data_IF_320282174185
#
_entry.id   IF_320282174185
#
_cell.length_a   1.000
_cell.length_b   1.000
_cell.length_c   1.000
_cell.angle_alpha   90.00
_cell.angle_beta   90.00
_cell.angle_gamma   90.00
#
_symmetry.space_group_name_H-M   'P 1'
#
loop_
_entity.id
_entity.type
_entity.pdbx_description
1 polymer ?
#
# COMPACT_ATOMS: atom_id res chain seq x y z
N UNK A 1 18.47 -8.94 -29.72
CA UNK A 1 18.79 -7.96 -29.84
C UNK A 1 17.23 -7.60 -30.31
N UNK A 2 16.44 -6.79 -29.13
CA UNK A 2 15.50 -6.64 -29.72
C UNK A 2 15.10 -4.73 -29.90
N UNK A 3 14.38 -4.78 -31.11
CA UNK A 3 14.39 -3.58 -31.83
C UNK A 3 13.97 -2.36 -30.85
N UNK A 4 14.45 -0.72 -30.42
CA UNK A 4 14.40 -0.11 -29.35
C UNK A 4 12.83 0.17 -29.71
N UNK A 5 12.04 -0.33 -30.88
CA UNK A 5 10.86 0.19 -31.29
C UNK A 5 10.10 -0.93 -30.39
N UNK A 6 9.89 -1.52 -30.22
CA UNK A 6 9.43 -2.74 -29.29
C UNK A 6 9.57 -2.43 -27.53
N UNK A 7 9.84 -1.36 -26.69
CA UNK A 7 9.97 -1.30 -25.72
C UNK A 7 8.39 -0.83 -25.43
N UNK A 8 7.81 -1.12 -24.49
CA UNK A 8 6.08 -1.32 -23.92
C UNK A 8 5.88 0.20 -23.24
N UNK A 9 6.34 0.81 -23.92
CA UNK A 9 6.00 3.03 -23.08
C UNK A 9 5.58 3.09 -22.38
N UNK A 10 3.94 2.48 -22.27
CA UNK A 10 3.02 3.42 -21.79
C UNK A 10 3.06 2.27 -20.61
N UNK A 11 3.59 1.04 -20.27
CA UNK A 11 3.10 -0.22 -19.50
C UNK A 11 4.92 0.30 -18.61
N UNK A 12 5.86 0.57 -19.21
CA UNK A 12 7.18 1.44 -18.44
C UNK A 12 6.63 2.63 -17.96
N UNK A 13 6.08 3.87 -18.22
CA UNK A 13 5.46 4.84 -17.85
C UNK A 13 4.45 4.33 -16.79
N UNK A 14 3.95 3.48 -16.75
CA UNK A 14 2.65 3.03 -15.80
C UNK A 14 3.50 2.27 -14.49
N UNK A 15 4.36 1.82 -14.49
CA UNK A 15 5.19 1.08 -13.76
C UNK A 15 6.39 2.14 -12.90
N UNK A 16 6.46 3.37 -13.41
CA UNK A 16 6.95 4.59 -12.89
C UNK A 16 5.68 5.47 -12.08
N UNK A 17 4.85 5.45 -12.51
CA UNK A 17 3.40 6.01 -11.35
C UNK A 17 3.12 5.14 -10.48
N UNK A 18 3.19 3.38 -10.64
CA UNK A 18 2.99 2.40 -9.40
C UNK A 18 4.00 3.07 -8.48
N UNK A 19 5.12 2.76 -8.75
CA UNK A 19 6.34 3.35 -7.67
C UNK A 19 6.11 5.29 -6.87
N UNK A 20 5.73 5.54 -7.91
CA UNK A 20 5.67 6.97 -7.45
C UNK A 20 4.54 6.94 -6.17
N UNK A 21 3.44 6.36 -6.61
CA UNK A 21 1.77 6.39 -5.91
C UNK A 21 2.54 5.95 -4.52
N UNK A 22 3.26 4.39 -4.54
CA UNK A 22 3.22 4.44 -3.83
C UNK A 22 4.41 4.63 -2.45
N UNK A 23 5.13 5.27 -3.44
CA UNK A 23 6.23 6.05 -2.12
C UNK A 23 5.35 7.39 -1.50
N UNK A 24 4.09 7.91 -2.44
CA UNK A 24 3.27 9.03 -1.45
C UNK A 24 2.56 8.10 -0.54
N UNK A 25 1.87 7.20 -0.82
CA UNK A 25 1.16 6.18 -0.04
C UNK A 25 2.01 5.71 0.94
N UNK A 26 3.13 5.40 1.40
CA UNK A 26 4.03 5.49 2.47
C UNK A 26 4.49 6.47 3.10
N UNK A 27 4.42 7.13 2.78
CA UNK A 27 4.57 8.87 2.84
C UNK A 27 3.33 8.96 3.97
N UNK A 28 2.19 8.95 2.96
CA UNK A 28 1.02 8.90 4.21
C UNK A 28 1.20 8.19 5.52
N UNK A 29 1.32 7.07 5.34
CA UNK A 29 1.02 5.54 6.06
C UNK A 29 1.73 6.21 7.21
N UNK A 30 3.44 6.19 7.23
CA UNK A 30 4.67 6.52 8.43
C UNK A 30 3.81 8.13 8.86
N UNK A 31 3.48 9.23 8.38
CA UNK A 31 2.88 10.29 8.64
C UNK A 31 1.82 10.25 9.56
N UNK A 32 0.70 9.28 8.80
CA UNK A 32 -0.08 8.73 9.52
C UNK A 32 -0.08 8.28 11.23
N UNK A 33 0.47 7.18 11.31
CA UNK A 33 1.26 6.30 12.55
C UNK A 33 1.87 7.53 13.57
N UNK A 34 2.43 8.53 13.08
CA UNK A 34 2.86 9.57 13.57
C UNK A 34 1.95 10.44 14.66
N UNK A 35 1.00 10.97 13.31
CA UNK A 35 -0.11 11.53 13.70
C UNK A 35 -1.06 11.58 14.98
N UNK A 36 -1.40 10.45 14.74
CA UNK A 36 -1.91 9.70 16.01
C UNK A 36 -1.65 9.68 17.30
N UNK A 37 -0.26 9.79 17.38
CA UNK A 37 0.85 9.44 18.79
C UNK A 37 0.81 10.97 18.92
N UNK A 38 0.92 11.98 18.29
CA UNK A 38 1.69 13.18 18.12
C UNK A 38 0.28 14.20 18.38
N UNK A 39 -0.66 14.32 17.88
CA UNK A 39 -2.03 15.28 17.49
C UNK A 39 -3.10 14.29 18.54
N UNK A 40 -3.30 13.10 17.93
CA UNK A 40 -4.60 12.28 18.32
C UNK A 40 -5.49 11.78 17.34
N UNK A 41 -6.56 11.63 18.06
CA UNK A 41 -8.24 11.29 16.62
C UNK A 41 -8.01 11.75 15.90
N UNK A 42 -7.83 11.52 14.45
CA UNK A 42 -7.82 12.30 12.93
C UNK A 42 -9.64 12.44 12.59
N UNK A 43 -9.58 12.61 11.48
CA UNK A 43 -11.00 12.36 10.88
C UNK A 43 -11.11 11.88 9.29
N UNK A 44 -11.52 11.90 8.70
CA UNK A 44 -11.14 11.45 7.15
C UNK A 44 -10.63 11.88 6.64
N UNK A 45 -10.09 13.20 6.49
CA UNK A 45 -10.12 14.57 5.73
C UNK A 45 -8.22 15.17 6.30
N UNK A 46 -7.68 14.27 7.31
CA UNK A 46 -6.43 14.89 7.72
C UNK A 46 -5.38 14.63 6.65
N UNK A 47 -4.11 15.50 6.90
CA UNK A 47 -3.40 15.94 5.94
C UNK A 47 -2.69 14.50 5.24
N UNK A 48 -2.32 13.29 6.29
CA UNK A 48 -2.17 11.90 6.22
C UNK A 48 -2.45 11.06 5.02
N UNK A 49 -4.58 11.18 5.60
CA UNK A 49 -5.25 10.23 4.96
C UNK A 49 -5.32 10.84 3.69
N UNK A 50 -5.10 12.47 2.75
CA UNK A 50 -4.95 12.43 2.35
C UNK A 50 -4.27 12.70 1.30
N UNK A 51 -2.94 11.98 1.60
CA UNK A 51 -1.66 11.30 1.00
C UNK A 51 -2.06 10.29 0.79
N UNK A 52 -2.45 9.31 1.79
CA UNK A 52 -2.74 7.58 1.22
C UNK A 52 -3.69 7.54 0.17
N UNK A 53 -5.00 8.33 0.23
CA UNK A 53 -5.56 8.07 -0.62
C UNK A 53 -5.12 8.74 -2.35
N UNK A 54 -4.02 9.46 -2.17
CA UNK A 54 -3.54 10.34 -3.58
C UNK A 54 -2.78 9.14 -3.64
N UNK A 55 -2.00 8.50 -3.22
CA UNK A 55 -1.25 7.37 -3.69
C UNK A 55 -1.97 6.15 -3.92
N UNK A 56 -2.65 5.64 -3.42
CA UNK A 56 -3.36 4.82 -4.15
C UNK A 56 -4.54 5.13 -4.86
N UNK A 57 -4.75 6.02 -5.21
CA UNK A 57 -5.44 6.90 -6.36
C UNK A 57 -4.58 6.62 -7.35
N UNK A 58 -3.14 7.45 -7.56
CA UNK A 58 -2.00 7.57 -8.61
C UNK A 58 -2.48 5.86 -8.90
N UNK A 59 -1.55 4.88 -8.60
CA UNK A 59 -1.68 3.59 -8.66
C UNK A 59 -2.88 2.99 -9.12
N UNK A 60 -4.09 2.80 -8.51
CA UNK A 60 -5.64 2.54 -9.42
C UNK A 60 -5.85 3.49 -10.31
N UNK A 61 -5.52 4.52 -10.80
CA UNK A 61 -5.65 5.09 -12.35
C UNK A 61 -4.56 4.68 -13.21
N UNK A 62 -3.28 4.87 -13.02
CA UNK A 62 -2.45 4.55 -13.61
C UNK A 62 -2.65 2.46 -13.98
N UNK A 63 -2.98 2.17 -13.25
CA UNK A 63 -3.54 0.30 -13.51
C UNK A 63 -4.41 0.73 -14.56
N UNK A 64 -5.60 1.53 -14.44
CA UNK A 64 -7.14 1.74 -15.22
C UNK A 64 -6.33 2.06 -16.31
N UNK A 65 -5.88 2.87 -16.79
CA UNK A 65 -5.09 3.93 -17.71
C UNK A 65 -4.56 2.39 -18.52
N UNK A 66 -3.44 2.13 -18.12
CA UNK A 66 -2.52 1.06 -18.84
C UNK A 66 -3.35 0.10 -19.58
N UNK A 67 -4.86 -0.49 -19.15
CA UNK A 67 -5.35 -1.36 -19.38
C UNK A 67 -6.63 -0.91 -20.81
N UNK A 68 -6.87 0.21 -20.24
CA UNK A 68 -7.76 0.83 -21.43
C UNK A 68 -6.95 0.83 -22.39
N UNK A 69 -5.64 0.94 -22.50
CA UNK A 69 -4.56 1.87 -23.78
C UNK A 69 -3.92 0.42 -24.01
N UNK A 70 -4.08 -0.52 -23.24
CA UNK A 70 -3.73 -2.13 -24.05
C UNK A 70 -4.58 -2.55 -24.79
N UNK A 71 -6.09 -2.15 -24.46
CA UNK A 71 -7.68 -2.67 -25.12
C UNK A 71 -7.59 -1.68 -26.42
N UNK A 72 -7.44 -0.65 -26.47
CA UNK A 72 -8.23 0.27 -27.81
C UNK A 72 -6.74 1.05 -28.37
N UNK A 73 -5.61 1.24 -27.44
CA UNK A 73 -4.36 1.78 -28.71
C UNK A 73 -4.41 1.49 -29.89
N UNK A 74 -4.39 2.28 -30.87
CA UNK A 74 -3.69 1.54 -31.92
C UNK A 74 -2.10 1.67 -32.29
N UNK A 75 -2.04 0.64 -32.82
CA UNK A 75 -0.94 -0.29 -32.54
C UNK A 75 -0.36 -1.49 -32.47
N UNK A 76 0.75 -2.09 -32.47
CA UNK A 76 0.63 -3.64 -32.56
C UNK A 76 0.88 -3.83 -30.96
N UNK A 77 0.23 -5.14 -30.37
CA UNK A 77 0.56 -5.26 -29.14
C UNK A 77 1.50 -5.62 -28.36
N UNK A 78 1.78 -4.97 -27.46
CA UNK A 78 3.05 -5.37 -26.47
C UNK A 78 3.35 -6.79 -25.99
N UNK A 79 4.45 -7.59 -26.13
CA UNK A 79 4.77 -8.96 -25.74
C UNK A 79 4.64 -8.91 -24.27
N UNK A 80 4.00 -7.40 -23.56
CA UNK A 80 3.60 -7.75 -22.16
C UNK A 80 2.85 -8.83 -21.43
N UNK A 81 3.32 -10.19 -20.52
CA UNK A 81 1.94 -11.10 -20.50
C UNK A 81 0.69 -10.25 -20.01
N UNK A 82 -0.50 -10.71 -20.41
CA UNK A 82 -2.16 -10.21 -19.92
C UNK A 82 -2.88 -11.19 -20.19
N UNK A 83 -4.62 -11.00 -19.95
CA UNK A 83 -4.97 -11.79 -19.61
C UNK A 83 -6.27 -10.87 -20.54
N UNK A 84 -7.43 -11.44 -21.06
CA UNK A 84 -8.09 -10.93 -21.42
C UNK A 84 -9.72 -11.04 -20.31
N UNK A 85 -10.13 -9.98 -19.92
CA UNK A 85 -11.31 -9.77 -18.59
C UNK A 85 -12.24 -9.48 -19.62
N UNK A 86 -13.68 -9.55 -19.08
CA UNK A 86 -14.84 -9.42 -19.22
C UNK A 86 -14.95 -9.69 -20.83
N UNK A 87 -14.17 -10.68 -21.95
CA UNK A 87 -14.12 -10.43 -23.16
C UNK A 87 -13.77 -9.56 -23.86
N UNK A 88 -13.16 -8.36 -23.24
CA UNK A 88 -13.06 -6.70 -23.89
C UNK A 88 -11.64 -6.55 -23.42
N UNK A 89 -11.49 -6.37 -22.14
CA UNK A 89 -10.34 -5.71 -21.92
C UNK A 89 -8.91 -6.70 -21.76
N UNK A 90 -7.65 -5.84 -22.22
CA UNK A 90 -6.36 -6.70 -22.42
C UNK A 90 -5.69 -5.68 -20.94
N UNK A 91 -5.81 -6.78 -20.33
CA UNK A 91 -5.32 -6.41 -18.69
C UNK A 91 -3.39 -7.07 -18.57
N UNK A 92 -2.94 -6.22 -18.45
CA UNK A 92 -1.24 -6.66 -18.57
C UNK A 92 -0.98 -6.95 -16.53
N UNK A 93 -0.55 -8.63 -16.49
CA UNK A 93 -0.54 -8.21 -15.33
C UNK A 93 -0.67 -7.70 -14.10
N UNK A 94 1.16 -6.65 -14.13
CA UNK A 94 1.07 -6.07 -13.43
C UNK A 94 -0.17 -4.99 -12.78
N UNK A 95 -0.53 -4.11 -13.72
CA UNK A 95 -1.54 -3.52 -13.58
C UNK A 95 -2.81 -4.25 -13.18
N UNK A 96 -3.41 -5.10 -14.01
CA UNK A 96 -4.39 -6.31 -13.19
C UNK A 96 -4.51 -6.28 -11.78
N UNK A 97 -3.11 -6.61 -11.28
CA UNK A 97 -3.25 -7.02 -10.01
C UNK A 97 -2.82 -5.62 -8.72
N UNK A 98 -2.32 -4.60 -9.87
CA UNK A 98 -2.29 -3.02 -8.96
C UNK A 98 -3.82 -2.47 -8.75
N UNK A 99 -4.66 -2.54 -10.16
CA UNK A 99 -5.58 -1.76 -10.09
C UNK A 99 -6.68 -2.96 -8.85
N UNK A 100 -6.51 -4.11 -8.73
CA UNK A 100 -6.99 -4.60 -7.76
C UNK A 100 -7.04 -4.39 -6.45
N UNK A 101 -5.18 -4.42 -6.15
CA UNK A 101 -4.87 -4.00 -4.83
C UNK A 101 -5.65 -2.20 -4.34
N UNK A 102 -5.38 -1.87 -5.35
CA UNK A 102 -6.04 0.33 -4.76
C UNK A 102 -7.22 -0.25 -5.22
N UNK A 103 -8.23 -0.99 -5.68
CA UNK A 103 -9.56 -0.82 -5.03
C UNK A 103 -9.81 -1.38 -3.80
N UNK A 104 -8.98 -3.00 -3.51
CA UNK A 104 -9.23 -3.58 -1.89
C UNK A 104 -8.84 -2.10 -1.35
N UNK A 105 -7.69 -1.03 -1.75
CA UNK A 105 -7.43 -0.57 -0.18
C UNK A 105 -8.30 0.80 -0.68
N UNK A 106 -9.55 1.59 -1.45
CA UNK A 106 -9.87 2.03 -1.29
C UNK A 106 -11.55 1.71 -0.58
N UNK A 107 -11.76 0.32 -1.04
CA UNK A 107 -12.76 -0.31 -0.19
C UNK A 107 -12.38 -0.48 1.50
N UNK A 108 -11.34 -0.62 1.69
CA UNK A 108 -11.37 -1.32 3.24
C UNK A 108 -10.87 0.09 3.64
N UNK A 109 -10.63 1.19 2.95
CA UNK A 109 -10.73 2.98 3.69
C UNK A 109 -11.93 3.33 4.72
N UNK A 110 -12.84 2.94 3.51
CA UNK A 110 -14.36 3.27 3.33
C UNK A 110 -14.94 2.18 4.61
N UNK A 111 -14.41 0.58 4.60
CA UNK A 111 -14.82 0.43 6.10
C UNK A 111 -14.16 0.40 7.21
N UNK A 112 -13.25 0.79 6.91
CA UNK A 112 -12.45 1.79 8.18
C UNK A 112 -13.26 2.87 8.92
N UNK A 113 -13.66 3.84 7.87
CA UNK A 113 -14.33 4.55 8.11
C UNK A 113 -15.65 4.07 8.84
N UNK A 114 -16.35 3.48 8.28
CA UNK A 114 -17.36 2.63 8.76
C UNK A 114 -17.12 1.74 9.92
N UNK A 115 -16.20 1.48 10.26
CA UNK A 115 -16.09 0.68 11.81
C UNK A 115 -15.82 1.43 12.56
N UNK A 116 -15.38 2.96 12.64
CA UNK A 116 -15.00 4.36 12.84
C UNK A 116 -16.34 4.60 14.07
N UNK A 117 -16.69 4.64 12.83
CA UNK A 117 -18.47 5.36 13.07
C UNK A 117 -19.37 4.30 13.89
N UNK A 118 -19.20 2.83 14.15
CA UNK A 118 -19.88 2.37 14.91
C UNK A 118 -19.21 1.86 16.21
N UNK A 119 -17.67 1.62 16.31
CA UNK A 119 -16.95 0.92 17.65
C UNK A 119 -16.27 2.01 17.82
N UNK A 120 -15.95 3.03 17.50
CA UNK A 120 -14.76 4.00 17.96
C UNK A 120 -13.50 3.83 17.41
N UNK A 121 -13.13 4.94 17.74
CA UNK A 121 -11.47 5.44 17.52
C UNK A 121 -10.62 3.98 17.67
N UNK A 122 -9.75 3.55 16.56
CA UNK A 122 -8.50 2.36 17.66
C UNK A 122 -7.31 2.77 17.10
N UNK A 123 -6.50 2.84 17.33
CA UNK A 123 -4.70 3.12 16.99
C UNK A 123 -4.09 1.51 16.82
N UNK A 124 -5.11 0.22 17.02
CA UNK A 124 -4.50 -1.12 17.09
C UNK A 124 -4.41 -1.83 15.63
N UNK A 125 -3.98 -1.17 14.75
CA UNK A 125 -3.69 -1.52 13.33
C UNK A 125 -3.66 -2.85 13.25
N UNK A 126 -3.50 -3.82 13.75
CA UNK A 126 -3.09 -5.06 13.43
C UNK A 126 -4.78 -6.00 14.58
N UNK A 127 -5.40 -5.11 15.06
CA UNK A 127 -6.59 -5.90 15.85
C UNK A 127 -7.62 -5.54 15.46
N UNK A 128 -8.50 -4.68 14.16
CA UNK A 128 -9.74 -4.74 13.56
C UNK A 128 -9.52 -4.96 12.35
N UNK A 129 -10.78 -5.50 11.36
CA UNK A 129 -11.11 -6.01 10.11
C UNK A 129 -10.09 -4.95 9.01
N UNK A 130 -10.71 -4.49 9.05
CA UNK A 130 -10.33 -2.92 8.53
C UNK A 130 -9.01 -2.48 7.92
N UNK A 131 -8.40 -2.48 8.92
CA UNK A 131 -6.97 -2.27 9.32
C UNK A 131 -5.92 -3.39 8.34
N UNK A 132 -6.19 -4.71 8.75
CA UNK A 132 -5.92 -5.57 8.18
C UNK A 132 -5.63 -5.51 6.81
N UNK A 133 -7.29 -5.35 6.39
CA UNK A 133 -7.34 -5.38 5.08
C UNK A 133 -7.09 -4.15 4.49
N UNK A 134 -7.08 -2.96 4.81
CA UNK A 134 -5.45 -2.21 4.23
C UNK A 134 -4.73 -2.22 4.52
N UNK A 135 -3.62 -3.14 4.85
CA UNK A 135 -2.34 -3.49 4.99
C UNK A 135 -2.34 -4.68 4.35
N UNK A 136 -3.03 -5.55 3.79
CA UNK A 136 -3.10 -6.07 2.32
C UNK A 136 -3.51 -5.51 1.37
N UNK A 137 -4.34 -4.96 1.06
CA UNK A 137 -4.36 -4.42 -0.40
C UNK A 137 -2.74 -3.28 -0.64
N UNK A 138 -2.13 -3.11 -0.26
CA UNK A 138 -0.69 -2.55 0.30
C UNK A 138 -0.09 -3.55 0.06
N UNK A 139 -0.16 -5.09 0.69
CA UNK A 139 0.81 -5.65 0.00
C UNK A 139 0.53 -6.38 -1.46
N UNK A 140 -0.40 -6.79 -2.02
CA UNK A 140 -0.94 -6.46 -3.34
C UNK A 140 -0.50 -5.42 -4.31
N UNK A 141 -0.36 -4.12 -3.70
CA UNK A 141 -0.06 -3.22 -4.52
C UNK A 141 1.65 -2.94 -4.26
N UNK A 142 2.14 -3.69 -3.18
CA UNK A 142 3.58 -3.93 -3.52
C UNK A 142 3.72 -4.73 -4.73
N UNK A 143 3.53 -5.68 -4.58
CA UNK A 143 3.96 -6.86 -5.72
C UNK A 143 3.13 -6.91 -7.02
N UNK A 144 2.49 -5.90 -7.15
CA UNK A 144 2.25 -5.35 -8.38
C UNK A 144 3.57 -4.20 -8.80
N UNK A 145 3.63 -3.82 -8.42
CA UNK A 145 5.01 -2.42 -8.26
C UNK A 145 6.21 -3.41 -8.81
N UNK A 146 6.23 -4.86 -8.21
CA UNK A 146 7.58 -5.17 -8.19
C UNK A 146 7.46 -6.19 -9.40
N UNK A 147 6.81 -6.96 -9.98
CA UNK A 147 6.05 -7.25 -10.58
C UNK A 147 6.12 -6.41 -12.18
N UNK A 148 5.70 -5.26 -12.09
CA UNK A 148 5.63 -4.25 -13.47
C UNK A 148 7.51 -4.26 -13.75
N UNK A 149 7.91 -3.78 -13.03
CA UNK A 149 9.34 -3.40 -13.21
C UNK A 149 10.37 -4.88 -13.32
N UNK A 150 9.71 -5.81 -12.72
CA UNK A 150 9.97 -7.16 -13.21
C UNK A 150 9.84 -8.10 -14.78
N UNK A 151 8.84 -7.75 -14.81
CA UNK A 151 8.15 -7.75 -16.57
C UNK A 151 8.70 -7.11 -17.26
N UNK A 152 9.19 -5.83 -17.01
CA UNK A 152 9.47 -5.19 -17.92
C UNK A 152 11.26 -4.69 -18.07
N UNK A 153 12.24 -5.63 -17.58
CA UNK A 153 13.36 -4.97 -17.22
C UNK A 153 14.81 -5.19 -18.00
N UNK A 154 14.21 -4.25 -19.17
CA UNK A 154 15.11 -4.54 -20.62
C UNK A 154 15.72 -3.58 -21.02
N UNK A 155 15.85 -2.09 -19.88
CA UNK A 155 16.64 -1.36 -20.18
C UNK A 155 17.45 -1.09 -18.73
N UNK A 156 18.57 -0.33 -18.68
CA UNK A 156 19.42 -0.07 -17.39
C UNK A 156 18.46 1.23 -16.63
N UNK A 157 17.34 1.54 -16.89
CA UNK A 157 16.74 2.13 -16.33
C UNK A 157 15.32 1.45 -15.38
N UNK A 158 14.71 0.42 -16.07
CA UNK A 158 14.14 -0.48 -15.74
C UNK A 158 14.88 -1.58 -14.60
N UNK A 159 15.99 -1.43 -15.05
CA UNK A 159 16.68 -2.26 -13.47
C UNK A 159 17.01 -1.79 -12.31
N UNK A 160 17.10 -0.24 -12.56
CA UNK A 160 17.35 0.43 -11.40
C UNK A 160 16.11 0.78 -10.66
N UNK A 161 14.66 0.53 -11.90
CA UNK A 161 13.09 0.56 -11.26
C UNK A 161 13.30 -0.60 -10.40
N UNK A 162 13.49 -1.54 -11.00
CA UNK A 162 13.10 -3.02 -10.10
C UNK A 162 13.89 -2.62 -8.79
N UNK A 163 15.61 -2.16 -8.42
CA UNK A 163 15.95 -2.14 -7.42
C UNK A 163 15.61 -1.12 -6.52
N UNK A 164 14.76 0.50 -6.83
CA UNK A 164 14.22 1.26 -6.22
C UNK A 164 12.69 0.77 -5.39
N UNK A 165 12.18 -0.15 -6.55
CA UNK A 165 10.88 -0.64 -6.28
C UNK A 165 11.14 -1.79 -4.60
N UNK A 166 12.09 -2.87 -5.30
CA UNK A 166 12.57 -3.83 -4.10
C UNK A 166 12.81 -2.80 -2.57
N UNK A 167 13.80 -1.92 -2.67
CA UNK A 167 14.19 -1.19 -1.38
C UNK A 167 12.79 -0.40 -0.74
N UNK A 168 12.35 0.19 -2.00
CA UNK A 168 10.86 0.48 -1.35
C UNK A 168 10.13 -0.47 -0.88
N UNK A 169 9.47 -1.23 -1.43
CA UNK A 169 9.01 -2.31 -0.66
C UNK A 169 9.09 -2.89 0.70
N UNK A 170 11.05 -3.12 0.82
CA UNK A 170 11.18 -3.35 1.62
C UNK A 170 11.25 -2.35 3.03
N UNK A 171 11.19 -1.62 2.17
CA UNK A 171 11.25 -0.26 3.53
C UNK A 171 9.82 -0.38 4.31
N UNK A 172 9.08 -0.12 3.05
CA UNK A 172 7.45 0.11 3.74
C UNK A 172 7.19 -1.44 4.16
N UNK A 173 7.00 -2.37 4.05
CA UNK A 173 6.79 -3.49 5.29
C UNK A 173 7.77 -3.45 6.37
N UNK A 174 8.44 -3.54 6.32
CA UNK A 174 9.34 -3.06 7.32
C UNK A 174 8.90 -2.14 8.88
N UNK A 175 8.53 -1.20 8.07
CA UNK A 175 8.09 -0.06 8.97
C UNK A 175 6.65 -0.18 9.15
N UNK A 176 5.97 -0.39 8.51
CA UNK A 176 4.40 -1.16 8.78
C UNK A 176 4.76 -2.52 9.90
N UNK A 177 5.21 -3.42 9.83
CA UNK A 177 5.41 -4.46 10.86
C UNK A 177 5.89 -3.84 12.22
N UNK A 178 7.19 -2.30 12.11
CA UNK A 178 7.47 -1.75 12.99
C UNK A 178 6.13 -0.81 13.91
N UNK A 179 5.00 -0.37 13.18
CA UNK A 179 3.58 0.08 13.55
C UNK A 179 2.99 -0.83 14.30
N UNK A 180 2.91 -1.97 13.85
CA UNK A 180 2.43 -2.82 14.55
C UNK A 180 2.51 -3.57 16.05
N UNK A 181 3.93 -3.60 15.70
CA UNK A 181 4.86 -4.31 16.87
C UNK A 181 4.87 -3.14 18.39
N UNK A 182 5.22 -1.86 17.51
CA UNK A 182 4.74 -1.02 19.06
C UNK A 182 3.35 -0.54 19.29
N UNK A 183 2.16 -1.15 19.20
CA UNK A 183 0.75 -1.06 19.50
C UNK A 183 0.51 -2.40 19.93
N UNK A 184 1.11 -3.44 19.73
CA UNK A 184 1.24 -4.78 20.62
C UNK A 184 1.40 -4.37 22.38
N UNK A 185 0.47 -4.36 22.85
CA UNK A 185 0.03 -4.28 24.69
C UNK A 185 2.23 -4.81 25.35
N UNK A 186 2.54 -3.37 25.74
CA UNK A 186 3.67 -3.95 26.27
C UNK A 186 3.50 -4.99 27.57
N UNK A 187 3.03 -6.17 27.87
CA UNK A 187 3.32 -6.94 28.68
C UNK A 187 4.61 -6.90 29.62
N UNK A 188 4.45 -5.81 29.88
CA UNK A 188 6.01 -5.95 30.94
C UNK A 188 5.70 -7.33 31.98
N UNK A 189 6.35 -7.82 31.20
CA UNK A 189 6.83 -8.88 32.17
C UNK A 189 7.59 -8.63 33.01
N UNK A 190 7.23 -8.07 34.35
CA UNK A 190 8.30 -7.96 35.19
C UNK A 190 7.72 -6.57 36.81
N UNK A 191 6.38 -6.78 36.20
CA UNK A 191 5.78 -5.64 37.46
C UNK A 191 4.90 -6.54 38.51
N UNK A 192 5.01 -7.29 39.08
CA UNK A 192 4.82 -7.78 40.20
C UNK A 192 5.97 -8.42 40.57
N UNK A 193 6.21 -7.21 41.12
CA UNK A 193 6.99 -7.96 42.78
C UNK A 193 6.76 -6.30 43.55
N UNK A 194 6.55 -6.41 44.71
CA UNK A 194 6.49 -6.02 46.26
C UNK A 194 5.38 -4.61 46.00
N UNK A 195 4.15 -4.84 46.85
CA UNK A 195 3.81 -4.27 47.64
C UNK A 195 3.31 -5.16 49.00
N UNK A 196 4.07 -4.61 49.68
CA UNK A 196 4.73 -4.95 51.17
C UNK A 196 2.89 -4.37 51.79
N UNK A 197 2.09 -4.81 52.26
CA UNK A 197 0.98 -4.03 53.66
C UNK A 197 2.64 -3.88 55.06
N UNK A 198 2.35 -1.89 54.82
CA UNK A 198 2.91 -1.51 55.96
C UNK A 198 1.67 -1.71 57.26
N UNK A 199 2.43 -1.96 57.90
CA UNK A 199 1.59 -2.03 59.36
C UNK A 199 0.44 -0.81 59.85
N UNK A 200 -0.50 -0.72 59.40
CA UNK A 200 -1.89 0.14 59.78
C UNK A 200 -2.23 0.04 61.07
N UNK A 201 -2.32 1.07 62.00
CA UNK A 201 -2.22 1.07 63.28
C UNK A 201 -4.02 0.66 63.59
N UNK A 202 -3.98 -0.24 64.89
CA UNK A 202 -5.34 -0.25 65.54
C UNK A 202 -5.42 1.90 65.57
N UNK A 203 -7.18 1.74 65.76
CA UNK A 203 -7.95 2.41 66.77
C UNK A 203 -9.49 2.43 66.57
#
# INVERSE_FOLDING_TARGET
MTDPRDVPRREVTGAWFLLFGYAVLMTGMVWDGQWHGDVGPDNFWTAPHLLLYAGTGIIGLSCLIVVLLSTWARGPATDTPSVTVFRTFRAPWPFLVGGLGASGNLLYAGADLWWHEVYGFDIAAGTTPSHFGLGLSIQVEIFAMVMAFAVLRRTRSERWGLALAIGLATLGSTSAFGMVSRCAPRCRCGACHDRRPGPGLRR
#
